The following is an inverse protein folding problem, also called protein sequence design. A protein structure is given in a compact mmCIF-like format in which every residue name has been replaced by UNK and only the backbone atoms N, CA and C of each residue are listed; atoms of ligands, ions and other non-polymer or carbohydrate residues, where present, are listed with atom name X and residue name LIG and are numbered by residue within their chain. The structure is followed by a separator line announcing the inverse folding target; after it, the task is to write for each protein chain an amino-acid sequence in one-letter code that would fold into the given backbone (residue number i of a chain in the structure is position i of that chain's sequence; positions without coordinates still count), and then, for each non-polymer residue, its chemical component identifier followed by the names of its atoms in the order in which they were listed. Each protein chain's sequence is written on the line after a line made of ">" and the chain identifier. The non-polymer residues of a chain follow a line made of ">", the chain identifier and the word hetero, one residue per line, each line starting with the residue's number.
data_IF_003326879240
#
_entry.id   IF_003326879240
#
_cell.length_a   1.000
_cell.length_b   1.000
_cell.length_c   1.000
_cell.angle_alpha   90.00
_cell.angle_beta   90.00
_cell.angle_gamma   90.00
#
_symmetry.space_group_name_H-M   'P 1'
#
loop_
_entity.id
_entity.type
_entity.pdbx_description
1 polymer ?
#
# COMPACT_ATOMS: atom_id res chain seq x y z
N UNK A 1 -18.24 1.51 10.52
CA UNK A 1 -18.31 2.59 10.13
C UNK A 1 -16.69 3.59 11.03
N UNK A 2 -16.18 4.27 10.22
CA UNK A 2 -15.28 4.64 11.31
C UNK A 2 -15.47 6.48 11.13
N UNK A 3 -15.56 6.66 12.23
CA UNK A 3 -15.61 7.97 12.50
C UNK A 3 -14.42 8.55 14.03
N UNK A 4 -13.31 9.36 13.66
CA UNK A 4 -12.30 9.74 14.47
C UNK A 4 -12.81 11.22 15.07
N UNK A 5 -11.92 12.17 15.44
CA UNK A 5 -11.28 12.99 15.99
C UNK A 5 -11.46 13.68 16.87
N UNK A 6 -10.24 14.88 17.29
CA UNK A 6 -10.03 16.36 17.37
C UNK A 6 -8.93 17.16 18.65
N UNK A 7 -8.29 17.94 18.38
CA UNK A 7 -8.08 19.39 19.26
C UNK A 7 -7.82 20.54 18.47
N UNK A 8 -8.35 22.01 18.88
CA UNK A 8 -8.25 23.22 18.58
C UNK A 8 -7.36 23.79 17.88
N UNK A 9 -8.09 25.59 16.79
CA UNK A 9 -7.08 26.42 16.73
C UNK A 9 -7.90 27.88 16.17
N UNK A 10 -7.30 28.32 16.77
CA UNK A 10 -8.14 29.60 16.01
C UNK A 10 -7.27 30.83 15.09
N UNK A 11 -7.97 31.18 14.08
CA UNK A 11 -7.38 32.11 12.98
C UNK A 11 -6.11 32.00 12.46
N UNK A 12 -5.70 31.50 11.06
CA UNK A 12 -4.73 31.49 10.33
C UNK A 12 -4.94 30.93 8.66
N UNK A 13 -4.22 31.69 7.63
CA UNK A 13 -4.28 30.78 6.23
C UNK A 13 -4.03 29.29 6.45
N UNK A 14 -4.69 28.85 5.19
CA UNK A 14 -4.66 27.50 5.01
C UNK A 14 -2.75 27.18 4.57
N UNK A 15 -2.46 26.31 5.83
CA UNK A 15 -1.04 25.69 5.41
C UNK A 15 -1.27 24.55 4.52
N UNK A 16 -0.14 24.25 3.52
CA UNK A 16 0.03 22.83 2.73
C UNK A 16 1.71 22.38 2.91
N UNK A 17 1.80 21.69 3.96
CA UNK A 17 2.78 21.14 5.05
C UNK A 17 3.26 20.18 3.90
N UNK A 18 4.42 20.31 2.79
CA UNK A 18 4.56 18.81 2.00
C UNK A 18 5.75 19.01 1.86
N UNK A 19 6.93 18.81 3.36
CA UNK A 19 7.67 18.36 3.18
C UNK A 19 8.61 16.92 3.97
N UNK A 20 8.81 16.17 3.44
CA UNK A 20 10.04 14.96 3.79
C UNK A 20 10.91 15.65 5.24
N UNK A 21 10.70 14.94 6.22
CA UNK A 21 11.61 15.43 7.31
C UNK A 21 12.14 13.79 7.23
N UNK A 22 13.46 13.66 6.54
CA UNK A 22 13.60 12.32 6.60
C UNK A 22 15.14 12.52 7.39
N UNK A 23 15.62 12.13 8.55
CA UNK A 23 16.91 11.87 9.22
C UNK A 23 17.08 10.83 9.24
N UNK A 24 18.43 10.68 8.80
CA UNK A 24 19.23 8.93 8.42
C UNK A 24 19.75 8.43 9.87
N UNK A 25 19.36 7.44 10.13
CA UNK A 25 19.83 6.58 11.13
C UNK A 25 18.64 5.91 11.70
N UNK A 26 18.74 4.38 10.91
CA UNK A 26 18.10 2.67 11.47
C UNK A 26 17.00 3.26 12.13
N UNK A 27 15.94 2.85 11.54
CA UNK A 27 14.59 2.02 11.49
C UNK A 27 14.24 1.72 10.41
N UNK A 28 13.57 0.49 10.56
CA UNK A 28 12.98 -0.03 9.69
C UNK A 28 11.31 0.78 8.95
N UNK A 29 11.70 1.09 8.19
CA UNK A 29 10.18 2.48 6.94
C UNK A 29 8.98 1.67 7.20
N UNK A 30 8.47 3.08 8.29
CA UNK A 30 7.26 3.43 8.97
C UNK A 30 7.35 5.27 8.43
N UNK A 31 6.93 4.94 7.49
CA UNK A 31 6.27 6.58 6.88
C UNK A 31 4.92 7.10 7.60
N UNK A 32 4.85 7.66 8.24
CA UNK A 32 3.21 7.93 9.25
C UNK A 32 2.95 9.16 7.67
N UNK A 33 2.06 9.14 7.56
CA UNK A 33 1.32 9.88 6.34
C UNK A 33 0.22 10.70 7.84
N UNK A 34 0.65 12.16 7.60
CA UNK A 34 -0.11 13.22 8.18
C UNK A 34 -1.21 13.66 7.60
N UNK A 35 -2.13 14.17 7.92
CA UNK A 35 -3.48 14.69 7.34
C UNK A 35 -3.80 15.54 8.35
N UNK A 36 -4.00 17.39 8.24
CA UNK A 36 -4.12 18.02 8.80
C UNK A 36 -5.99 17.90 8.38
N UNK A 37 -6.92 17.91 9.87
CA UNK A 37 -8.04 18.07 9.01
C UNK A 37 -9.55 18.98 9.86
N UNK A 38 -9.62 19.60 9.30
CA UNK A 38 -10.90 20.64 10.26
C UNK A 38 -11.96 19.89 10.20
N UNK A 39 -12.38 20.01 11.84
CA UNK A 39 -13.87 19.32 12.03
C UNK A 39 -14.53 20.83 13.06
N UNK A 40 -15.70 21.43 12.63
CA UNK A 40 -16.36 22.36 13.36
C UNK A 40 -15.24 23.50 13.00
N UNK A 41 -15.45 23.85 14.78
CA UNK A 41 -14.36 25.09 15.13
C UNK A 41 -12.61 24.36 15.59
N UNK A 42 -12.43 23.20 15.09
CA UNK A 42 -11.00 22.78 15.53
C UNK A 42 -10.23 22.09 14.45
N UNK A 43 -8.59 22.45 14.54
CA UNK A 43 -7.67 21.79 13.44
C UNK A 43 -6.82 20.52 13.92
N UNK A 44 -7.71 19.26 13.26
CA UNK A 44 -6.77 17.68 13.94
C UNK A 44 -6.19 17.58 12.90
N UNK A 45 -4.74 16.98 13.49
CA UNK A 45 -3.85 16.62 12.74
C UNK A 45 -3.71 14.98 13.61
N UNK A 46 -4.71 14.18 12.10
CA UNK A 46 -4.75 12.78 11.84
C UNK A 46 -3.35 12.30 11.15
N UNK A 47 -2.67 11.37 12.29
CA UNK A 47 -1.51 10.85 12.32
C UNK A 47 -1.88 9.18 12.30
N UNK A 48 -1.81 8.72 10.32
CA UNK A 48 -1.76 7.08 10.11
C UNK A 48 -0.52 6.96 10.19
N UNK A 49 -0.33 5.96 11.07
CA UNK A 49 1.06 4.96 10.76
C UNK A 49 0.70 3.68 9.70
N UNK A 50 0.96 4.07 7.92
CA UNK A 50 1.03 3.40 7.35
C UNK A 50 2.60 2.84 7.28
N UNK A 51 2.79 1.65 7.41
CA UNK A 51 3.62 0.78 6.82
C UNK A 51 4.03 1.03 5.36
N UNK A 52 5.10 1.69 4.57
CA UNK A 52 5.34 1.74 2.97
C UNK A 52 6.41 0.34 2.89
N UNK A 53 5.10 -0.77 2.51
CA UNK A 53 6.09 -1.49 1.77
C UNK A 53 7.05 -1.26 1.06
N UNK A 54 8.72 -1.49 1.74
CA UNK A 54 10.28 -1.56 1.10
C UNK A 54 10.93 -2.70 1.61
N UNK A 55 10.07 -3.89 1.20
CA UNK A 55 10.50 -5.44 2.50
C UNK A 55 12.05 -5.37 1.92
N UNK A 56 13.08 -5.57 3.09
CA UNK A 56 14.63 -6.29 2.66
C UNK A 56 14.49 -7.42 2.00
N UNK A 57 13.61 -8.39 2.16
CA UNK A 57 13.59 -9.35 1.21
C UNK A 57 12.88 -9.40 0.01
N UNK A 58 12.30 -8.26 -0.13
CA UNK A 58 12.17 -7.86 -1.96
C UNK A 58 13.89 -7.82 -2.17
N UNK A 59 14.72 -7.81 -2.04
CA UNK A 59 15.57 -7.10 -2.66
C UNK A 59 16.53 -8.35 -3.08
N UNK A 60 16.36 -9.57 -2.76
CA UNK A 60 17.00 -11.03 -3.62
C UNK A 60 16.31 -11.37 -4.83
N UNK A 61 15.10 -11.14 -4.52
CA UNK A 61 14.10 -12.09 -5.97
C UNK A 61 13.83 -10.87 -6.85
N UNK A 62 13.89 -9.51 -6.95
CA UNK A 62 13.19 -8.90 -7.88
C UNK A 62 15.29 -8.38 -8.82
N UNK A 63 16.08 -8.30 -7.87
CA UNK A 63 17.44 -8.32 -8.00
C UNK A 63 17.23 -9.54 -8.62
N UNK A 64 16.92 -10.79 -8.76
CA UNK A 64 17.10 -11.42 -9.50
C UNK A 64 16.35 -12.11 -10.38
N UNK A 65 15.02 -11.49 -10.50
CA UNK A 65 14.44 -11.63 -11.44
C UNK A 65 14.66 -10.75 -12.56
N UNK A 66 15.18 -9.78 -12.12
CA UNK A 66 15.61 -8.53 -13.13
C UNK A 66 16.95 -8.91 -14.42
N UNK A 67 17.67 -9.23 -13.20
CA UNK A 67 19.21 -9.81 -13.36
C UNK A 67 19.60 -11.18 -14.23
N UNK A 68 18.19 -11.80 -13.88
CA UNK A 68 18.28 -13.33 -14.24
C UNK A 68 17.49 -13.20 -16.11
N UNK A 69 16.42 -11.90 -16.00
CA UNK A 69 15.69 -11.80 -17.34
C UNK A 69 16.91 -10.64 -17.81
N UNK A 70 17.53 -9.65 -17.52
CA UNK A 70 19.04 -9.00 -18.09
C UNK A 70 19.80 -9.91 -18.81
N UNK A 71 20.25 -10.85 -18.14
CA UNK A 71 21.26 -11.99 -18.42
C UNK A 71 20.75 -13.17 -19.75
N UNK A 72 19.95 -12.67 -20.51
CA UNK A 72 19.19 -13.51 -21.88
C UNK A 72 18.85 -12.55 -22.72
N UNK A 73 19.75 -11.57 -22.97
CA UNK A 73 19.23 -10.99 -24.29
C UNK A 73 19.48 -11.34 -25.57
N UNK A 74 18.72 -11.92 -26.15
CA UNK A 74 18.29 -12.86 -27.74
C UNK A 74 17.01 -12.95 -27.98
N UNK A 75 16.08 -13.05 -27.37
CA UNK A 75 15.05 -13.04 -27.55
C UNK A 75 14.11 -12.01 -27.69
N UNK A 76 13.43 -11.64 -28.65
CA UNK A 76 11.91 -10.47 -28.84
C UNK A 76 11.01 -10.71 -27.76
N UNK A 77 10.35 -11.90 -27.94
CA UNK A 77 9.67 -12.44 -26.58
C UNK A 77 10.04 -12.35 -25.22
N UNK A 78 11.40 -12.34 -24.65
CA UNK A 78 11.64 -12.29 -23.29
C UNK A 78 11.33 -10.27 -23.18
N UNK A 79 11.53 -9.28 -24.04
CA UNK A 79 12.01 -8.22 -24.05
C UNK A 79 10.15 -7.72 -24.01
N UNK A 80 9.04 -8.26 -24.87
CA UNK A 80 7.89 -8.49 -24.55
C UNK A 80 7.37 -8.40 -23.16
N UNK A 81 7.96 -9.25 -22.47
CA UNK A 81 7.12 -10.20 -21.37
C UNK A 81 8.23 -9.08 -20.44
N UNK A 82 9.12 -8.36 -20.20
CA UNK A 82 9.59 -7.23 -19.15
C UNK A 82 8.72 -6.43 -19.55
N UNK A 83 8.46 -5.39 -20.65
CA UNK A 83 7.74 -4.07 -20.83
C UNK A 83 6.57 -4.45 -20.21
N UNK A 84 5.60 -5.85 -20.76
CA UNK A 84 4.38 -5.92 -20.23
C UNK A 84 3.91 -6.09 -18.36
N UNK A 85 5.39 -6.51 -17.79
CA UNK A 85 5.47 -6.61 -16.66
C UNK A 85 5.77 -4.93 -15.58
N UNK A 86 6.83 -4.41 -16.87
CA UNK A 86 7.40 -3.01 -15.73
C UNK A 86 6.92 -1.91 -15.62
N UNK A 87 6.14 -1.76 -17.09
CA UNK A 87 5.33 -0.41 -17.82
C UNK A 87 3.57 -0.63 -16.47
N UNK A 88 3.49 0.18 -15.98
CA UNK A 88 2.41 0.80 -14.72
C UNK A 88 2.84 0.66 -13.67
N UNK A 89 4.02 -0.13 -13.25
CA UNK A 89 4.37 -0.17 -11.82
C UNK A 89 5.02 1.13 -11.26
N UNK A 90 5.26 1.32 -9.96
CA UNK A 90 6.11 2.24 -9.49
C UNK A 90 7.30 1.85 -8.96
N UNK A 91 8.62 2.47 -9.52
CA UNK A 91 9.35 2.29 -9.09
C UNK A 91 10.16 3.18 -7.86
N UNK A 92 10.78 3.13 -6.67
CA UNK A 92 11.11 4.16 -6.17
C UNK A 92 13.08 4.04 -6.55
N UNK A 93 13.58 5.17 -6.43
CA UNK A 93 15.22 5.46 -6.91
C UNK A 93 16.11 5.12 -5.14
N UNK A 94 17.11 4.87 -5.34
CA UNK A 94 17.66 4.27 -4.21
C UNK A 94 18.34 5.70 -3.37
N UNK A 95 18.83 6.45 -4.43
CA UNK A 95 19.97 7.55 -4.39
C UNK A 95 19.06 8.92 -3.98
N UNK A 96 18.11 8.96 -3.90
CA UNK A 96 16.70 10.20 -4.18
C UNK A 96 15.62 10.09 -2.83
N UNK A 97 15.43 8.25 -2.87
CA UNK A 97 13.82 8.03 -2.44
C UNK A 97 12.87 8.85 -2.98
N UNK A 98 12.98 9.19 -4.45
CA UNK A 98 11.83 9.32 -5.64
C UNK A 98 10.94 8.07 -6.17
N UNK A 99 9.87 8.49 -6.01
CA UNK A 99 8.88 7.61 -6.78
C UNK A 99 8.70 7.76 -8.11
N UNK A 100 8.64 7.13 -9.22
CA UNK A 100 8.34 7.22 -10.75
C UNK A 100 7.26 6.26 -10.77
N UNK A 101 6.44 6.79 -11.90
CA UNK A 101 5.66 5.32 -12.60
C UNK A 101 6.22 5.36 -13.93
N UNK A 102 6.73 3.71 -14.29
CA UNK A 102 7.48 3.87 -15.58
C UNK A 102 5.72 3.51 -16.67
N UNK A 103 6.27 4.06 -17.63
CA UNK A 103 5.59 4.02 -18.83
C UNK A 103 5.93 3.64 -20.05
N UNK A 104 7.19 3.49 -20.47
CA UNK A 104 7.85 2.59 -21.14
C UNK A 104 9.44 1.78 -20.88
N UNK A 105 9.63 1.41 -21.48
CA UNK A 105 11.27 0.50 -21.82
C UNK A 105 11.84 1.10 -23.03
N UNK A 106 12.74 1.69 -22.68
CA UNK A 106 13.80 2.06 -23.60
C UNK A 106 15.26 1.22 -24.30
N UNK A 107 14.98 0.14 -24.61
CA UNK A 107 15.97 -0.54 -25.32
C UNK A 107 17.37 0.47 -26.62
N UNK A 108 17.06 1.28 -27.03
CA UNK A 108 18.20 2.16 -28.35
C UNK A 108 18.79 2.65 -27.10
N UNK A 109 18.75 3.09 -25.87
CA UNK A 109 18.89 4.27 -25.47
C UNK A 109 20.00 3.40 -24.28
N UNK A 110 20.84 3.40 -23.61
CA UNK A 110 22.44 2.92 -22.45
C UNK A 110 22.50 4.06 -21.77
N UNK A 111 23.53 3.37 -20.42
CA UNK A 111 23.75 4.21 -19.58
C UNK A 111 24.89 4.87 -19.85
N UNK A 112 25.15 4.33 -21.18
CA UNK A 112 26.42 5.27 -22.03
C UNK A 112 25.98 6.19 -22.39
N UNK A 113 25.02 6.44 -23.09
CA UNK A 113 24.14 7.89 -23.95
C UNK A 113 24.69 8.96 -23.29
N UNK A 114 24.37 10.04 -23.75
CA UNK A 114 24.38 11.24 -23.37
C UNK A 114 23.07 11.80 -23.09
N UNK A 115 22.56 12.50 -22.07
CA UNK A 115 21.70 13.51 -21.92
C UNK A 115 21.85 15.08 -21.56
N UNK A 116 21.21 15.95 -21.81
CA UNK A 116 21.59 17.63 -21.68
C UNK A 116 20.94 17.70 -20.20
N UNK A 117 21.98 18.41 -19.44
CA UNK A 117 21.22 18.49 -18.10
C UNK A 117 20.43 19.98 -18.28
N UNK A 118 20.07 20.43 -16.94
CA UNK A 118 19.43 21.78 -17.60
C UNK A 118 20.48 23.37 -17.38
N UNK A 119 21.94 23.14 -17.28
CA UNK A 119 22.53 23.72 -17.23
C UNK A 119 23.07 23.68 -18.82
N UNK A 120 22.73 23.30 -19.57
CA UNK A 120 22.86 22.69 -21.10
C UNK A 120 24.32 22.02 -21.35
N UNK A 121 25.31 21.63 -20.46
CA UNK A 121 26.30 20.59 -20.89
C UNK A 121 25.43 19.22 -20.82
N UNK A 122 26.34 18.54 -21.82
CA UNK A 122 25.96 17.08 -22.12
C UNK A 122 27.09 16.19 -21.26
N UNK A 123 26.09 15.07 -20.79
CA UNK A 123 26.56 14.20 -19.69
C UNK A 123 26.18 12.73 -20.38
N UNK A 124 27.00 11.66 -19.75
CA UNK A 124 26.57 10.33 -19.61
C UNK A 124 25.94 10.10 -18.86
N UNK A 125 24.80 8.94 -19.03
CA UNK A 125 24.07 8.69 -17.45
C UNK A 125 25.25 8.39 -16.35
N UNK A 126 26.28 7.07 -16.70
CA UNK A 126 27.42 6.57 -15.81
C UNK A 126 27.67 8.01 -15.19
N UNK A 127 28.42 8.96 -15.86
CA UNK A 127 28.98 10.09 -15.26
C UNK A 127 28.28 11.15 -14.49
N UNK A 128 26.94 11.18 -14.81
CA UNK A 128 26.27 11.72 -13.89
C UNK A 128 25.83 11.04 -12.65
N UNK A 129 25.54 9.62 -12.71
CA UNK A 129 25.66 9.11 -11.40
C UNK A 129 26.55 8.76 -10.54
N UNK A 130 27.82 9.20 -11.44
CA UNK A 130 28.87 8.82 -10.39
C UNK A 130 29.20 10.46 -10.08
N UNK A 131 28.94 11.41 -10.83
CA UNK A 131 29.63 12.54 -10.17
C UNK A 131 28.47 12.82 -9.16
N UNK A 132 27.52 13.00 -9.48
CA UNK A 132 25.73 13.35 -8.62
C UNK A 132 25.77 12.78 -7.28
N UNK A 133 26.10 11.22 -7.06
CA UNK A 133 25.46 10.55 -6.02
C UNK A 133 26.49 9.47 -5.88
N UNK A 134 28.00 9.22 -6.45
CA UNK A 134 28.96 8.51 -5.71
C UNK A 134 28.83 6.61 -6.38
N UNK A 135 27.82 7.14 -7.36
CA UNK A 135 26.85 5.42 -7.78
C UNK A 135 28.07 5.44 -8.94
N UNK A 136 28.58 3.71 -9.08
CA UNK A 136 28.97 3.28 -10.12
C UNK A 136 27.68 2.10 -10.65
N UNK A 137 27.28 2.21 -12.02
CA UNK A 137 26.85 1.61 -12.84
C UNK A 137 27.60 -0.06 -13.77
N UNK A 138 27.36 -1.07 -12.86
CA UNK A 138 27.48 -2.31 -12.88
C UNK A 138 27.49 -2.88 -14.85
N UNK A 139 26.03 -2.35 -15.27
CA UNK A 139 25.46 -3.20 -16.36
C UNK A 139 25.53 -1.89 -17.15
N UNK A 140 26.68 -1.36 -18.27
CA UNK A 140 26.39 -0.08 -19.54
C UNK A 140 25.44 -0.47 -20.08
N UNK A 141 25.17 -1.84 -20.64
CA UNK A 141 24.42 -2.13 -21.98
C UNK A 141 22.66 -2.32 -21.40
N UNK A 142 22.46 -2.12 -20.12
CA UNK A 142 21.15 -1.74 -20.12
C UNK A 142 19.89 -1.15 -20.33
N UNK A 143 18.95 -1.89 -20.93
CA UNK A 143 17.92 -0.73 -21.00
C UNK A 143 17.54 0.50 -19.99
N UNK A 144 16.93 1.27 -20.65
CA UNK A 144 16.51 2.63 -19.81
C UNK A 144 14.98 2.52 -19.72
N UNK A 145 14.67 2.91 -18.05
CA UNK A 145 12.85 2.66 -18.10
C UNK A 145 12.51 4.42 -18.24
N UNK A 146 11.40 4.32 -18.92
CA UNK A 146 10.53 5.84 -19.37
C UNK A 146 9.76 6.21 -18.20
N UNK A 147 10.17 6.91 -17.84
CA UNK A 147 8.77 7.76 -17.34
C UNK A 147 8.81 9.15 -17.54
N UNK A 148 7.02 9.58 -17.45
CA UNK A 148 6.69 11.19 -18.21
C UNK A 148 7.41 11.76 -16.62
N UNK A 149 7.86 13.21 -16.80
CA UNK A 149 7.82 14.05 -15.46
C UNK A 149 6.46 14.42 -15.42
N UNK A 150 5.54 14.40 -14.20
CA UNK A 150 4.56 15.34 -13.78
C UNK A 150 4.80 16.55 -13.73
N UNK A 151 4.56 17.48 -15.03
CA UNK A 151 4.31 19.08 -14.77
C UNK A 151 3.20 19.06 -14.05
N UNK A 152 3.17 20.41 -12.72
CA UNK A 152 2.50 20.76 -12.44
C UNK A 152 1.42 21.15 -13.09
N UNK A 153 1.38 21.47 -14.42
CA UNK A 153 0.22 22.62 -15.24
C UNK A 153 -0.51 21.28 -15.80
N UNK A 154 -1.80 21.37 -15.72
CA UNK A 154 -2.63 20.16 -16.52
C UNK A 154 -2.80 21.24 -17.64
N UNK A 155 -1.84 22.05 -18.30
CA UNK A 155 -2.07 23.02 -19.49
C UNK A 155 -0.57 22.56 -20.49
N UNK A 156 0.31 22.45 -19.76
CA UNK A 156 1.71 21.83 -20.35
C UNK A 156 1.65 20.37 -21.36
N UNK A 157 2.33 20.90 -22.32
CA UNK A 157 2.27 19.66 -23.66
C UNK A 157 3.39 18.12 -23.03
N UNK A 158 3.21 17.56 -23.67
CA UNK A 158 3.71 16.43 -23.92
C UNK A 158 5.11 16.64 -22.47
N UNK A 159 4.65 15.57 -21.31
CA UNK A 159 6.14 15.83 -20.48
C UNK A 159 7.75 15.25 -20.38
N UNK A 160 8.35 16.14 -20.37
CA UNK A 160 9.63 16.18 -20.32
C UNK A 160 10.07 13.98 -20.15
N UNK A 161 10.33 13.34 -20.84
CA UNK A 161 10.51 12.56 -20.54
C UNK A 161 11.82 11.96 -20.10
N UNK A 162 11.94 11.06 -18.77
CA UNK A 162 12.71 10.81 -17.84
C UNK A 162 13.33 9.60 -17.73
N UNK A 163 14.87 9.36 -18.08
CA UNK A 163 15.39 8.09 -18.58
C UNK A 163 15.67 7.88 -16.83
N UNK A 164 15.70 6.47 -16.27
CA UNK A 164 16.07 5.79 -15.43
C UNK A 164 16.57 4.92 -15.64
N UNK A 165 18.12 4.23 -14.94
CA UNK A 165 18.69 3.25 -14.93
C UNK A 165 17.75 1.94 -13.96
N UNK A 166 17.51 1.04 -14.33
CA UNK A 166 17.05 -0.17 -14.22
C UNK A 166 17.52 -0.61 -12.77
N UNK A 167 18.91 -0.79 -12.80
CA UNK A 167 19.70 -1.13 -11.47
C UNK A 167 19.94 -0.52 -10.17
N UNK A 168 19.25 0.87 -10.88
CA UNK A 168 19.58 2.39 -9.55
C UNK A 168 17.65 2.12 -8.73
N UNK A 169 17.01 1.05 -9.69
CA UNK A 169 15.65 1.34 -9.30
C UNK A 169 14.65 -0.06 -8.47
N UNK A 170 14.33 0.05 -7.61
CA UNK A 170 13.48 -1.02 -7.01
C UNK A 170 12.10 -0.86 -7.31
N UNK A 171 11.21 -1.68 -7.61
CA UNK A 171 9.76 -1.89 -7.74
C UNK A 171 9.25 -1.99 -6.54
N UNK A 172 7.81 -0.97 -6.33
CA UNK A 172 7.03 -0.93 -4.85
C UNK A 172 5.78 -1.06 -5.00
N UNK A 173 5.31 -1.52 -3.79
CA UNK A 173 4.25 -1.94 -4.00
C UNK A 173 3.91 -3.99 -3.96
N UNK A 174 3.34 -4.41 -3.81
CA UNK A 174 3.06 -5.59 -4.36
C UNK A 174 1.97 -6.02 -5.56
N UNK A 175 2.66 -6.92 -6.23
CA UNK A 175 2.28 -7.16 -7.73
C UNK A 175 1.15 -8.59 -7.17
N UNK A 176 0.13 -8.51 -8.23
CA UNK A 176 -0.81 -9.68 -8.29
C UNK A 176 -0.97 -10.66 -7.51
N UNK A 177 0.21 -11.53 -7.96
CA UNK A 177 0.95 -12.65 -8.25
C UNK A 177 1.32 -12.87 -6.49
N UNK A 178 1.68 -11.39 -6.08
CA UNK A 178 2.33 -11.73 -4.47
C UNK A 178 1.10 -11.36 -3.73
N UNK A 179 -0.16 -11.25 -4.04
CA UNK A 179 -1.19 -10.55 -3.89
C UNK A 179 -1.86 -12.26 -3.33
N UNK A 180 -2.10 -12.50 -4.52
CA UNK A 180 -2.41 -14.32 -4.67
C UNK A 180 -2.02 -15.16 -4.12
N UNK A 181 -0.13 -14.92 -3.66
CA UNK A 181 0.44 -15.95 -2.51
C UNK A 181 -0.11 -15.70 -0.91
N UNK A 182 -1.05 -16.36 -0.70
CA UNK A 182 -1.46 -16.72 0.62
C UNK A 182 -0.19 -16.81 2.06
N UNK A 183 0.66 -17.39 1.60
CA UNK A 183 1.74 -17.50 2.73
C UNK A 183 2.65 -15.83 2.78
N UNK A 184 3.27 -14.97 1.35
CA UNK A 184 3.67 -14.04 1.46
C UNK A 184 2.54 -12.97 2.26
N UNK A 185 1.38 -12.99 1.94
CA UNK A 185 0.21 -12.24 2.39
C UNK A 185 -0.28 -12.56 3.82
N UNK A 186 0.08 -13.93 4.35
CA UNK A 186 0.01 -14.63 5.66
C UNK A 186 0.72 -13.66 6.94
N UNK A 187 2.40 -13.69 6.66
CA UNK A 187 3.52 -13.73 6.84
C UNK A 187 4.03 -11.64 6.97
N UNK A 188 3.05 -11.24 6.00
CA UNK A 188 3.03 -9.88 5.69
C UNK A 188 2.19 -9.13 6.66
N UNK A 189 1.18 -9.71 6.83
CA UNK A 189 -0.01 -9.63 7.65
C UNK A 189 0.19 -9.46 9.02
N UNK A 190 0.99 -10.78 9.96
CA UNK A 190 1.48 -10.79 10.99
C UNK A 190 2.71 -9.68 11.58
N UNK A 191 3.44 -9.16 10.79
CA UNK A 191 3.74 -8.27 10.90
C UNK A 191 3.23 -6.41 10.85
N UNK A 192 1.89 -6.41 10.14
CA UNK A 192 1.54 -5.15 9.31
C UNK A 192 0.37 -4.86 10.55
N UNK A 193 -0.01 -5.88 10.81
CA UNK A 193 -1.67 -5.63 11.41
C UNK A 193 -1.12 -5.31 13.30
N UNK A 194 -0.67 -4.10 13.58
CA UNK A 194 -0.58 -3.42 14.97
C UNK A 194 -1.93 -3.71 15.27
N UNK A 195 -1.41 -4.38 16.58
CA UNK A 195 -2.96 -5.00 18.03
C UNK A 195 -3.20 -2.93 18.18
N UNK A 196 -4.59 -2.53 18.60
CA UNK A 196 -4.80 -1.71 18.84
C UNK A 196 -3.98 -0.93 20.03
N UNK A 197 -3.30 -1.21 20.79
CA UNK A 197 -2.61 -1.38 22.37
C UNK A 197 -1.19 -0.96 21.69
N UNK A 198 -0.90 -1.51 21.10
CA UNK A 198 0.29 -1.11 20.19
C UNK A 198 0.69 -0.28 19.57
N UNK A 199 -0.91 0.46 18.72
CA UNK A 199 -0.52 1.24 17.67
C UNK A 199 -1.01 2.58 18.92
N UNK A 200 -1.57 2.72 19.68
CA UNK A 200 -1.69 3.62 20.56
C UNK A 200 -0.21 4.26 21.18
N UNK A 201 0.11 3.02 21.82
CA UNK A 201 2.45 3.22 22.83
C UNK A 201 2.97 4.10 21.26
N UNK A 202 2.87 3.20 19.92
CA UNK A 202 3.84 3.98 18.78
C UNK A 202 3.13 5.30 18.68
N UNK A 203 1.74 5.55 18.45
CA UNK A 203 1.18 7.35 18.21
C UNK A 203 1.75 7.99 19.51
N UNK A 204 1.80 7.60 20.92
CA UNK A 204 2.07 8.37 21.92
C UNK A 204 3.89 8.30 22.03
N UNK A 205 4.30 7.47 21.96
CA UNK A 205 6.01 7.54 21.42
C UNK A 205 6.45 8.56 20.47
N UNK A 206 5.42 8.44 19.22
CA UNK A 206 5.69 9.42 17.61
C UNK A 206 5.80 10.98 18.67
N UNK A 207 4.54 11.12 19.21
CA UNK A 207 3.96 12.57 19.82
C UNK A 207 5.61 12.99 20.84
N UNK A 208 5.71 12.23 21.64
CA UNK A 208 6.68 12.79 22.56
C UNK A 208 7.74 13.10 21.89
N UNK A 209 8.27 12.21 20.41
CA UNK A 209 9.35 12.62 19.76
C UNK A 209 9.38 13.54 18.79
N UNK A 210 7.88 14.14 18.87
CA UNK A 210 7.80 16.03 18.28
C UNK A 210 7.83 16.66 19.01
N UNK A 211 7.63 16.39 20.09
CA UNK A 211 7.35 17.54 21.14
C UNK A 211 8.82 17.49 21.91
N UNK A 212 9.63 16.40 21.83
CA UNK A 212 11.14 16.50 22.15
C UNK A 212 12.16 17.08 21.82
N UNK A 213 11.49 17.46 20.20
CA UNK A 213 12.61 18.31 18.88
C UNK A 213 12.07 19.50 18.86
N UNK A 214 13.29 20.09 19.25
CA UNK A 214 13.07 21.71 19.41
C UNK A 214 13.02 22.56 18.18
N UNK A 215 13.65 22.03 16.91
CA UNK A 215 13.51 22.95 15.78
C UNK A 215 11.69 22.58 15.59
N UNK A 216 11.01 21.23 15.74
CA UNK A 216 9.47 21.06 15.57
C UNK A 216 8.41 22.28 16.30
N UNK A 217 9.10 21.90 16.91
CA UNK A 217 7.94 22.98 18.67
C UNK A 217 8.76 24.37 18.43
N UNK A 218 9.49 24.71 17.66
CA UNK A 218 9.92 26.52 17.31
C UNK A 218 9.16 26.45 16.27
N UNK A 219 9.44 25.48 14.96
CA UNK A 219 8.76 25.97 13.77
C UNK A 219 7.03 26.13 14.08
N UNK A 220 6.66 25.13 15.30
CA UNK A 220 5.03 25.60 15.51
C UNK A 220 4.56 26.48 16.23
N UNK A 221 5.55 27.18 17.62
CA UNK A 221 5.01 27.92 18.24
C UNK A 221 5.16 29.27 17.43
N UNK A 222 5.88 29.24 16.29
CA UNK A 222 6.13 30.62 14.98
C UNK A 222 5.15 30.96 14.39
N UNK A 223 4.09 29.47 14.62
CA UNK A 223 2.61 29.99 14.11
C UNK A 223 1.87 29.74 14.73
N UNK A 224 2.05 30.05 16.31
CA UNK A 224 1.06 30.02 17.05
C UNK A 224 0.35 28.47 17.76
N UNK A 225 0.99 27.49 17.27
CA UNK A 225 0.54 26.31 17.39
C UNK A 225 1.00 25.34 18.45
N UNK A 226 0.45 24.36 19.49
CA UNK A 226 0.48 23.24 20.23
C UNK A 226 0.44 22.54 19.93
N UNK A 227 1.26 21.42 19.40
CA UNK A 227 0.71 19.62 19.85
C UNK A 227 0.34 19.86 21.34
N UNK A 228 -0.93 18.40 21.30
CA UNK A 228 -1.58 18.17 22.12
C UNK A 228 -0.81 16.76 23.37
N UNK A 229 -0.57 16.70 23.92
CA UNK A 229 0.17 15.04 24.71
C UNK A 229 -0.99 14.22 24.85
N UNK A 230 -2.34 14.02 24.67
CA UNK A 230 -2.96 13.45 24.73
C UNK A 230 -4.06 13.27 23.81
N UNK A 231 -3.75 11.59 23.34
CA UNK A 231 -4.92 11.26 22.24
C UNK A 231 -6.63 11.99 22.36
N UNK A 232 -7.19 12.21 21.84
CA UNK A 232 -8.06 12.93 22.15
C UNK A 232 -9.46 11.88 21.85
N UNK A 233 -10.22 11.79 22.95
CA UNK A 233 -11.55 11.04 23.56
C UNK A 233 -12.84 11.92 23.01
N UNK A 234 -13.62 11.05 22.42
CA UNK A 234 -14.45 10.82 21.12
C UNK A 234 -15.66 10.58 22.06
N UNK A 235 -17.05 11.39 22.53
CA UNK A 235 -18.55 10.77 22.71
C UNK A 235 -19.07 9.79 22.03
N UNK A 236 -18.64 8.60 22.15
CA UNK A 236 -19.16 7.49 20.75
C UNK A 236 -20.87 6.97 21.69
N UNK A 237 -21.74 6.57 21.09
CA UNK A 237 -22.99 5.89 21.22
C UNK A 237 -22.74 4.61 20.98
N UNK A 238 -23.12 3.44 21.84
CA UNK A 238 -23.08 1.82 21.22
C UNK A 238 -24.67 1.72 20.97
N UNK A 239 -24.68 1.10 19.82
CA UNK A 239 -26.41 1.13 19.13
C UNK A 239 -26.29 -0.02 19.86
N UNK A 240 -27.81 -0.25 19.93
CA UNK A 240 -28.42 -1.37 20.81
C UNK A 240 -28.11 -2.86 19.82
N UNK A 241 -28.25 -4.01 20.30
CA UNK A 241 -27.89 -4.87 19.63
C UNK A 241 -29.13 -4.77 18.50
N UNK A 242 -29.75 -5.35 17.46
CA UNK A 242 -30.41 -6.13 16.42
C UNK A 242 -30.86 -7.18 16.56
N UNK A 243 -32.41 -7.42 17.03
CA UNK A 243 -33.02 -8.67 17.07
C UNK A 243 -32.75 -9.57 15.46
N UNK A 244 -32.22 -10.15 15.90
CA UNK A 244 -32.93 -11.50 14.16
C UNK A 244 -33.62 -12.08 14.30
N UNK A 245 -34.98 -12.22 13.18
CA UNK A 245 -35.94 -13.28 13.58
C UNK A 245 -35.52 -14.15 12.40
N UNK A 246 -35.71 -15.89 12.79
CA UNK A 246 -35.82 -16.98 12.16
C UNK A 246 -36.98 -17.76 12.32
N UNK A 247 -36.88 -18.91 11.43
CA UNK A 247 -37.87 -19.59 11.03
C UNK A 247 -39.09 -19.65 12.47
N UNK A 248 -39.82 -19.86 12.39
CA UNK A 248 -41.02 -20.43 13.77
C UNK A 248 -41.01 -19.17 15.08
N UNK A 249 -40.90 -17.87 14.15
CA UNK A 249 -40.61 -16.60 15.18
C UNK A 249 -39.90 -16.64 16.11
N UNK A 250 -38.55 -17.29 15.92
CA UNK A 250 -37.50 -17.29 17.11
C UNK A 250 -36.63 -16.02 16.88
N UNK A 251 -36.52 -15.58 17.92
CA UNK A 251 -34.97 -14.50 17.42
C UNK A 251 -34.31 -14.72 18.31
N UNK A 252 -33.14 -13.99 18.07
CA UNK A 252 -31.82 -14.19 18.18
C UNK A 252 -31.14 -12.56 18.38
N UNK A 253 -30.11 -12.48 19.64
CA UNK A 253 -29.45 -11.06 19.36
C UNK A 253 -28.11 -11.39 18.91
N UNK A 254 -27.71 -10.82 17.83
CA UNK A 254 -26.30 -11.14 17.25
C UNK A 254 -25.51 -10.79 18.47
N UNK A 255 -23.99 -11.47 18.96
CA UNK A 255 -23.48 -11.27 19.80
C UNK A 255 -21.96 -10.81 19.00
N UNK A 256 -21.37 -9.92 19.58
CA UNK A 256 -20.58 -8.87 18.67
C UNK A 256 -20.84 -8.66 16.80
N UNK A 257 -21.75 -8.71 17.20
CA UNK A 257 -21.69 -8.71 15.47
C UNK A 257 -22.35 -9.94 14.44
N UNK A 258 -21.54 -10.81 15.15
CA UNK A 258 -21.52 -12.19 14.53
C UNK A 258 -22.95 -12.93 14.58
N UNK A 259 -23.76 -13.59 14.39
CA UNK A 259 -24.34 -14.67 14.61
C UNK A 259 -24.23 -15.75 13.72
N UNK A 260 -22.97 -16.50 12.97
CA UNK A 260 -22.86 -17.27 12.21
C UNK A 260 -23.10 -18.98 13.25
N UNK A 261 -22.88 -18.74 14.35
CA UNK A 261 -22.95 -20.21 15.22
C UNK A 261 -24.48 -20.31 15.56
N UNK A 262 -25.52 -19.13 15.96
CA UNK A 262 -26.72 -19.11 15.99
C UNK A 262 -27.59 -19.73 14.67
N UNK A 263 -27.14 -19.26 13.63
CA UNK A 263 -27.07 -19.15 12.14
C UNK A 263 -27.31 -21.28 11.99
N UNK A 264 -26.37 -21.82 12.19
CA UNK A 264 -26.41 -23.03 12.01
C UNK A 264 -27.03 -24.12 12.74
N UNK A 265 -28.04 -23.58 13.78
CA UNK A 265 -29.16 -24.43 14.31
C UNK A 265 -30.19 -23.96 14.42
N UNK A 266 -30.72 -22.36 13.89
CA UNK A 266 -31.75 -21.70 13.44
C UNK A 266 -32.56 -22.06 12.10
N UNK A 267 -33.59 -22.43 12.28
CA UNK A 267 -34.21 -22.43 10.53
C UNK A 267 -34.67 -21.01 10.10
N UNK A 268 -34.42 -21.27 8.60
CA UNK A 268 -34.74 -20.04 8.01
C UNK A 268 -36.01 -19.29 7.81
N UNK A 269 -35.82 -17.54 7.45
CA UNK A 269 -37.59 -17.24 7.92
C UNK A 269 -38.52 -17.90 6.89
N UNK A 270 -37.87 -18.08 5.78
CA UNK A 270 -38.27 -18.26 4.39
C UNK A 270 -37.29 -19.30 3.96
N UNK A 271 -38.18 -20.78 3.66
CA UNK A 271 -37.02 -22.11 3.36
C UNK A 271 -38.12 -22.32 1.88
N UNK A 272 -38.28 -22.30 0.59
CA UNK A 272 -38.62 -22.63 -0.39
C UNK A 272 -37.57 -23.91 -0.51
N UNK A 273 -38.48 -24.48 -1.11
CA UNK A 273 -38.54 -26.36 -1.67
C UNK A 273 -37.65 -25.85 -2.90
N UNK A 274 -36.63 -27.27 -2.60
CA UNK A 274 -35.78 -26.91 -4.04
C UNK A 274 -35.92 -28.58 -4.69
N UNK A 275 -36.97 -28.84 -5.29
CA UNK A 275 -37.63 -29.04 -6.07
C UNK A 275 -36.60 -30.63 -6.95
N UNK A 276 -36.56 -29.36 -8.21
CA UNK A 276 -35.55 -29.51 -9.58
C UNK A 276 -34.02 -28.56 -9.10
N UNK A 277 -33.66 -29.98 -9.34
CA UNK A 277 -31.77 -29.20 -8.98
C UNK A 277 -30.81 -30.26 -9.42
N UNK A 278 -29.83 -29.88 -10.01
CA UNK A 278 -28.97 -30.60 -10.90
C UNK A 278 -27.31 -30.92 -10.08
N UNK A 279 -26.30 -31.40 -9.98
CA UNK A 279 -25.42 -31.09 -9.53
C UNK A 279 -24.21 -31.97 -10.15
N UNK A 280 -23.37 -31.27 -11.42
CA UNK A 280 -22.68 -31.62 -12.19
C UNK A 280 -20.80 -31.63 -11.07
N UNK A 281 -20.19 -32.99 -11.49
CA UNK A 281 -18.75 -33.00 -10.72
C UNK A 281 -18.42 -33.84 -11.73
N UNK A 282 -17.21 -33.20 -12.06
CA UNK A 282 -15.63 -34.14 -12.65
C UNK A 282 -15.50 -35.59 -12.50
N UNK A 283 -15.14 -35.96 -12.75
CA UNK A 283 -15.09 -37.81 -12.89
C UNK A 283 -13.78 -37.86 -11.88
N UNK A 284 -12.82 -36.90 -11.72
CA UNK A 284 -12.00 -36.99 -11.16
C UNK A 284 -12.15 -36.81 -9.23
N UNK A 285 -13.51 -36.17 -8.80
CA UNK A 285 -13.74 -35.83 -8.06
C UNK A 285 -14.73 -36.48 -7.47
N UNK A 286 -15.21 -37.71 -8.04
CA UNK A 286 -16.34 -38.35 -7.67
C UNK A 286 -16.06 -38.74 -6.26
N UNK A 287 -14.84 -39.17 -5.96
CA UNK A 287 -14.19 -39.94 -4.21
C UNK A 287 -14.72 -38.93 -3.13
N UNK A 288 -14.56 -37.30 -3.11
CA UNK A 288 -15.07 -36.54 -2.78
C UNK A 288 -16.60 -36.74 -2.26
N UNK A 289 -17.61 -36.80 -2.96
CA UNK A 289 -19.35 -36.74 -2.78
C UNK A 289 -19.49 -37.87 -1.54
N UNK A 290 -18.81 -39.44 -2.01
CA UNK A 290 -19.11 -40.28 -1.37
C UNK A 290 -18.50 -40.43 0.57
N UNK A 291 -17.77 -39.65 0.70
CA UNK A 291 -17.61 -39.19 2.28
C UNK A 291 -18.53 -38.11 3.02
N UNK A 292 -19.30 -37.30 2.16
CA UNK A 292 -20.29 -36.38 2.55
C UNK A 292 -21.26 -36.98 2.10
N UNK A 293 -22.00 -37.31 3.25
CA UNK A 293 -23.97 -37.96 3.13
C UNK A 293 -24.07 -36.54 2.84
N UNK A 294 -24.85 -36.80 1.52
CA UNK A 294 -25.95 -35.98 0.75
C UNK A 294 -27.14 -35.21 2.03
N UNK A 295 -26.75 -35.96 3.30
CA UNK A 295 -27.87 -35.83 4.42
C UNK A 295 -27.57 -34.23 5.32
N UNK A 296 -25.98 -33.78 5.20
CA UNK A 296 -25.76 -32.74 6.01
C UNK A 296 -25.94 -31.71 4.88
N UNK A 297 -26.09 -31.39 3.74
CA UNK A 297 -26.62 -30.16 3.16
C UNK A 297 -27.58 -29.43 3.73
N UNK A 298 -28.19 -29.85 4.89
CA UNK A 298 -29.12 -29.48 5.31
C UNK A 298 -28.91 -27.71 6.44
N UNK A 299 -27.32 -27.64 6.39
CA UNK A 299 -27.01 -26.06 6.87
C UNK A 299 -25.74 -25.34 6.31
N UNK A 300 -25.45 -25.90 4.83
CA UNK A 300 -24.06 -25.19 4.84
C UNK A 300 -23.71 -24.78 2.87
N UNK A 301 -25.64 -24.31 2.78
CA UNK A 301 -25.21 -23.71 1.55
C UNK A 301 -25.43 -22.19 1.35
N UNK A 302 -24.34 -21.82 1.70
CA UNK A 302 -24.03 -20.14 2.01
C UNK A 302 -23.39 -19.99 0.56
N UNK A 303 -23.89 -20.08 -1.00
CA UNK A 303 -23.07 -19.82 -2.15
C UNK A 303 -22.87 -18.31 -2.06
N UNK A 304 -21.41 -18.28 -1.91
CA UNK A 304 -20.70 -17.09 -2.84
C UNK A 304 -20.71 -16.94 -4.08
N UNK A 305 -21.90 -15.95 -4.08
CA UNK A 305 -21.64 -15.18 -5.23
C UNK A 305 -20.61 -13.98 -5.02
#
# INVERSE_FOLDING_TARGET
>A
MFQTKVVWFQGGPKMVLSRDLSTPQESLFSLSTFRVVRFESYGILKIFLIPRYLTTTMYILVFSVMLHMLNVYVCVCVQRAFSNQVIGTVVLTDYNNNTYRIEDVDYSTTPNDTFTLKNGERITYTNYYKKRYDIRISNPRQPMLVTRSKTRDRQAGEGERVFLVPELCRTTGLTDAMRENFKLMSSLAAETRLNPTRRIEKLMSFNNRLQNQPAIVQELAEWNLQLDNKLLEIPARELKREKLFFGYNITVNATNGDWTREMQTMKCIISPSLNDWVFMISERDKGLTEKQDILGLRTSLFLKY
#
